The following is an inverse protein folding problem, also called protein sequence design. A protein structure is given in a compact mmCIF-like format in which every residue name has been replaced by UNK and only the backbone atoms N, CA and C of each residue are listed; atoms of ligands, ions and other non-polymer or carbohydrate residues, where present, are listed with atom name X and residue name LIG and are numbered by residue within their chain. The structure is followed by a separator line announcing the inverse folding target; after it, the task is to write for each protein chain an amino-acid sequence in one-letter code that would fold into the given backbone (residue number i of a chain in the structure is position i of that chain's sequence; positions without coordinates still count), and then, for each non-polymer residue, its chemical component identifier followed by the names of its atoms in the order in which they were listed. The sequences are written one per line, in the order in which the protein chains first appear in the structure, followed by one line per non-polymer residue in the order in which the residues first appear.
data_IF_401593515706
#
_entry.id   IF_401593515706
#
_cell.length_a   1.000
_cell.length_b   1.000
_cell.length_c   1.000
_cell.angle_alpha   90.00
_cell.angle_beta   90.00
_cell.angle_gamma   90.00
#
_symmetry.space_group_name_H-M   'P 1'
#
loop_
_entity.id
_entity.type
_entity.pdbx_description
1 polymer ?
#
# COMPACT_ATOMS: atom_id res chain seq x y z
N UNK A 1 25.34 0.80 -5.04
CA UNK A 1 24.71 1.99 -3.61
C UNK A 1 23.73 2.43 -4.22
N UNK A 2 24.31 3.61 -5.38
CA UNK A 2 23.17 4.04 -5.94
C UNK A 2 21.80 3.45 -6.89
N UNK A 3 21.81 2.23 -7.41
CA UNK A 3 20.77 1.58 -8.38
C UNK A 3 19.34 1.54 -7.23
N UNK A 4 19.40 0.99 -5.96
CA UNK A 4 18.06 0.60 -5.60
C UNK A 4 17.19 1.64 -5.30
N UNK A 5 17.82 3.30 -4.81
CA UNK A 5 17.48 4.45 -4.67
C UNK A 5 17.11 4.47 -5.85
N UNK A 6 17.56 4.85 -6.72
CA UNK A 6 17.42 5.36 -8.25
C UNK A 6 15.81 4.32 -8.56
N UNK A 7 16.26 2.92 -8.46
CA UNK A 7 14.91 1.88 -8.79
C UNK A 7 13.69 2.24 -8.02
N UNK A 8 13.75 2.50 -6.18
CA UNK A 8 12.63 3.14 -5.88
C UNK A 8 12.17 4.21 -6.00
N UNK A 9 12.50 5.51 -6.42
CA UNK A 9 12.83 6.77 -7.08
C UNK A 9 11.85 6.66 -8.50
N UNK A 10 12.56 5.55 -8.83
CA UNK A 10 11.81 5.45 -10.62
C UNK A 10 10.01 4.32 -10.45
N UNK A 11 10.59 3.41 -9.59
CA UNK A 11 9.41 2.70 -9.24
C UNK A 11 7.86 3.82 -8.69
N UNK A 12 8.63 4.68 -7.42
CA UNK A 12 7.09 5.54 -7.01
C UNK A 12 7.17 6.95 -8.16
N UNK A 13 8.28 7.09 -9.32
CA UNK A 13 8.04 8.21 -9.72
C UNK A 13 6.66 7.60 -11.24
N UNK A 14 6.98 6.40 -11.19
CA UNK A 14 6.81 5.88 -12.42
C UNK A 14 5.04 6.20 -12.28
N UNK A 15 4.63 5.67 -10.92
CA UNK A 15 3.45 5.57 -10.24
C UNK A 15 2.84 6.92 -9.90
N UNK A 16 3.60 8.04 -9.98
CA UNK A 16 3.21 9.31 -9.47
C UNK A 16 3.60 9.85 -7.88
N UNK A 17 4.26 9.26 -7.92
CA UNK A 17 4.84 9.45 -5.82
C UNK A 17 5.87 10.81 -5.34
N UNK A 18 6.75 11.04 -6.57
CA UNK A 18 7.77 11.90 -6.09
C UNK A 18 7.67 13.25 -6.26
N UNK A 19 6.53 13.77 -7.30
CA UNK A 19 5.96 15.22 -7.20
C UNK A 19 5.01 15.15 -6.41
N UNK A 20 4.85 15.87 -5.29
CA UNK A 20 3.89 16.26 -4.53
C UNK A 20 2.27 16.79 -4.66
N UNK A 21 2.05 16.18 -5.97
CA UNK A 21 0.54 16.55 -6.77
C UNK A 21 0.18 14.66 -6.87
N UNK A 22 -0.60 13.79 -6.71
CA UNK A 22 -1.98 12.97 -7.05
C UNK A 22 -1.84 11.91 -6.25
N UNK A 23 -0.73 11.26 -5.13
CA UNK A 23 -1.18 10.13 -4.31
C UNK A 23 -2.39 10.60 -3.50
N UNK A 24 -3.09 9.67 -3.53
CA UNK A 24 -4.48 8.99 -2.68
C UNK A 24 -3.89 8.64 -1.06
N UNK A 25 -2.86 8.74 -0.57
CA UNK A 25 -2.19 7.50 0.60
C UNK A 25 -1.01 8.35 0.75
N UNK A 26 -0.92 10.02 0.80
CA UNK A 26 0.77 10.21 0.99
C UNK A 26 1.69 9.81 2.10
N UNK A 27 1.24 9.44 3.36
CA UNK A 27 1.25 9.30 4.31
C UNK A 27 2.23 7.51 4.54
N UNK A 28 1.42 6.63 3.59
CA UNK A 28 1.62 5.20 3.21
C UNK A 28 3.29 5.47 1.66
N UNK A 29 2.89 6.28 0.53
CA UNK A 29 4.18 6.71 0.23
C UNK A 29 5.48 6.98 1.16
N UNK A 30 5.28 8.20 1.86
CA UNK A 30 6.67 8.45 2.87
C UNK A 30 6.97 7.59 3.53
N UNK A 31 6.43 6.55 4.33
CA UNK A 31 6.67 6.00 5.08
C UNK A 31 7.20 4.66 4.55
N UNK A 32 7.15 4.70 3.34
CA UNK A 32 7.75 3.36 2.53
C UNK A 32 9.01 4.36 1.78
N UNK A 33 9.23 5.57 1.48
CA UNK A 33 10.29 6.22 1.00
C UNK A 33 10.95 6.84 2.46
N UNK A 34 10.60 6.92 3.44
CA UNK A 34 11.74 6.99 4.59
C UNK A 34 12.91 6.44 5.13
N UNK A 35 12.24 4.81 4.89
CA UNK A 35 13.59 3.92 5.60
C UNK A 35 13.81 2.66 4.23
N UNK A 36 14.97 2.55 3.94
CA UNK A 36 15.07 1.62 2.89
C UNK A 36 14.42 0.04 3.78
N UNK A 37 14.84 -0.67 4.98
CA UNK A 37 14.46 -1.42 5.62
C UNK A 37 12.55 -1.32 5.65
N UNK A 38 12.15 -0.66 5.61
CA UNK A 38 10.31 -0.48 5.54
C UNK A 38 9.67 -0.88 3.84
N UNK A 39 10.78 -0.46 2.80
CA UNK A 39 10.28 -1.32 1.51
C UNK A 39 10.97 -2.31 1.36
N UNK A 40 12.04 -2.72 2.26
CA UNK A 40 12.69 -4.47 1.77
C UNK A 40 11.77 -5.26 2.97
N UNK A 41 11.31 -4.89 3.74
CA UNK A 41 9.93 -5.72 4.73
C UNK A 41 8.79 -5.74 3.71
N UNK A 42 8.28 -4.91 3.04
CA UNK A 42 7.00 -4.78 1.97
C UNK A 42 7.48 -5.93 0.88
N UNK A 43 8.79 -5.41 0.18
CA UNK A 43 9.15 -6.41 -0.83
C UNK A 43 9.05 -8.02 -0.66
N UNK A 44 9.59 -8.46 0.52
CA UNK A 44 9.64 -9.68 1.21
C UNK A 44 8.39 -10.22 0.98
N UNK A 45 7.11 -9.99 1.97
CA UNK A 45 5.46 -9.53 1.80
C UNK A 45 5.22 -10.21 0.53
N UNK A 46 5.54 -9.31 -0.35
CA UNK A 46 4.94 -9.25 -1.44
C UNK A 46 5.60 -10.20 -2.76
N UNK A 47 7.07 -10.62 -2.40
CA UNK A 47 6.96 -11.98 -3.14
C UNK A 47 6.58 -13.04 -4.15
N UNK A 48 5.39 -13.31 -3.59
CA UNK A 48 4.38 -14.13 -4.06
C UNK A 48 3.10 -13.38 -4.87
N UNK A 49 2.84 -12.32 -4.73
CA UNK A 49 2.07 -11.87 -5.34
C UNK A 49 2.33 -11.19 -6.76
N UNK A 50 1.62 -11.08 -7.83
CA UNK A 50 1.99 -10.29 -9.08
C UNK A 50 1.38 -8.98 -8.94
N UNK A 51 2.07 -7.90 -9.46
CA UNK A 51 1.94 -6.04 -8.81
C UNK A 51 1.50 -5.80 -11.01
N UNK A 52 1.70 -6.90 -12.02
CA UNK A 52 0.96 -6.67 -13.36
C UNK A 52 0.12 -5.77 -13.12
N UNK A 53 -1.42 -6.42 -12.67
CA UNK A 53 -2.56 -6.38 -13.11
C UNK A 53 -3.25 -5.21 -12.43
N UNK A 54 -2.12 -4.05 -11.60
CA UNK A 54 -2.87 -2.90 -10.78
C UNK A 54 -2.00 -1.97 -12.02
N UNK A 55 -2.45 -0.11 -11.87
CA UNK A 55 -1.80 0.74 -12.17
C UNK A 55 -0.58 1.30 -11.26
N UNK A 56 -0.65 1.15 -10.26
CA UNK A 56 0.22 1.37 -9.53
C UNK A 56 0.95 0.73 -7.99
N UNK A 57 1.35 1.19 -7.15
CA UNK A 57 2.17 0.43 -6.20
C UNK A 57 0.70 0.34 -5.46
N UNK A 58 0.03 2.43 -5.13
CA UNK A 58 -0.57 1.80 -4.03
C UNK A 58 -2.06 1.39 -3.98
N UNK A 59 -2.30 1.46 -5.46
CA UNK A 59 -3.61 0.54 -6.16
C UNK A 59 -3.50 -1.15 -5.61
N UNK A 60 -2.30 -1.76 -5.66
CA UNK A 60 -2.06 -3.10 -5.91
C UNK A 60 -2.31 -2.97 -3.89
N UNK A 61 -1.28 -2.33 -2.98
CA UNK A 61 -1.41 -2.42 -1.71
C UNK A 61 -2.88 -2.15 -1.14
N UNK A 62 -3.86 -0.74 -1.65
CA UNK A 62 -5.15 -1.16 -1.39
C UNK A 62 -6.02 -1.58 -2.05
N UNK A 63 -5.80 -2.74 -3.00
CA UNK A 63 -6.68 -3.78 -3.36
C UNK A 63 -6.30 -4.63 -2.53
N UNK A 64 -5.30 -5.21 -2.62
CA UNK A 64 -4.68 -6.60 -1.99
C UNK A 64 -4.80 -6.34 -0.52
N UNK A 65 -4.83 -5.61 0.18
CA UNK A 65 -5.07 -5.05 1.74
C UNK A 65 -7.28 -5.30 2.11
N UNK A 66 -7.29 -4.42 1.01
CA UNK A 66 -8.91 -4.09 1.01
C UNK A 66 -9.59 -4.51 -0.29
N UNK A 67 -9.94 -5.96 -0.11
CA UNK A 67 -10.15 -6.50 -1.47
C UNK A 67 -11.47 -5.83 -1.96
N UNK A 68 -12.58 -4.71 -0.92
CA UNK A 68 -13.94 -4.56 -1.23
C UNK A 68 -13.66 -3.11 -2.19
N UNK A 69 -12.32 -2.86 -2.44
CA UNK A 69 -11.97 -1.36 -2.83
C UNK A 69 -11.88 -2.01 -4.38
N UNK A 70 -11.67 -3.26 -4.43
CA UNK A 70 -11.04 -3.55 -6.20
C UNK A 70 -12.17 -3.28 -6.81
N UNK A 71 -13.71 -3.45 -7.19
CA UNK A 71 -14.52 -2.74 -7.68
C UNK A 71 -14.59 -1.90 -8.55
N UNK A 72 -13.85 -0.59 -7.21
CA UNK A 72 -14.07 1.27 -7.65
C UNK A 72 -12.61 1.39 -8.14
N UNK A 73 -11.87 0.34 -7.70
CA UNK A 73 -10.11 0.68 -8.41
C UNK A 73 -10.51 0.39 -9.95
N UNK A 74 -11.17 -1.15 -10.29
CA UNK A 74 -11.00 -1.50 -11.63
C UNK A 74 -11.87 -1.22 -12.12
N UNK A 75 -13.07 0.21 -12.11
CA UNK A 75 -13.62 0.85 -12.67
C UNK A 75 -12.95 1.85 -13.09
N UNK A 76 -12.19 2.35 -12.19
CA UNK A 76 -11.13 3.40 -12.47
C UNK A 76 -10.06 3.19 -13.67
N UNK A 77 -9.79 1.89 -13.32
CA UNK A 77 -8.59 1.48 -14.50
C UNK A 77 -8.86 1.18 -15.63
N UNK A 78 -10.36 0.83 -16.34
CA UNK A 78 -11.09 0.84 -17.08
C UNK A 78 -11.81 2.17 -18.10
N UNK A 79 -11.52 3.44 -16.85
CA UNK A 79 -12.08 5.18 -17.47
C UNK A 79 -13.54 4.89 -17.48
N UNK A 80 -13.79 3.85 -16.72
CA UNK A 80 -15.42 3.90 -16.52
C UNK A 80 -16.04 4.24 -15.10
N UNK A 81 -14.90 5.11 -14.14
CA UNK A 81 -15.84 5.25 -12.92
C UNK A 81 -14.94 6.48 -12.46
N UNK A 82 -15.11 7.28 -11.25
CA UNK A 82 -14.87 8.44 -11.09
C UNK A 82 -13.53 7.76 -10.28
N UNK A 83 -12.31 8.48 -9.96
CA UNK A 83 -11.01 8.03 -8.92
C UNK A 83 -11.53 7.90 -7.66
N UNK A 84 -11.28 7.17 -6.78
CA UNK A 84 -11.12 6.61 -5.75
C UNK A 84 -11.15 7.99 -4.69
N UNK A 85 -10.93 9.62 -4.72
CA UNK A 85 -10.55 10.61 -4.31
C UNK A 85 -12.06 11.42 -4.41
N UNK A 86 -12.88 10.85 -5.14
CA UNK A 86 -14.01 11.41 -6.09
C UNK A 86 -15.30 10.48 -4.78
N UNK A 87 -15.07 9.25 -4.98
CA UNK A 87 -15.79 8.07 -4.85
C UNK A 87 -16.04 7.88 -2.90
N UNK A 88 -14.86 8.87 -2.11
CA UNK A 88 -14.41 8.19 -0.80
C UNK A 88 -14.64 9.38 -0.03
N UNK A 89 -15.07 10.31 0.86
CA UNK A 89 -15.52 10.99 1.79
C UNK A 89 -13.56 11.27 2.71
N UNK A 90 -13.23 12.40 2.90
CA UNK A 90 -11.94 12.11 3.61
C UNK A 90 -12.04 11.17 4.97
N UNK A 91 -12.81 11.13 5.67
CA UNK A 91 -12.71 10.17 6.75
C UNK A 91 -12.69 9.27 6.26
N UNK A 92 -13.04 8.43 4.52
CA UNK A 92 -12.93 7.21 4.55
C UNK A 92 -11.98 7.09 3.56
N UNK A 93 -10.91 7.88 3.11
CA UNK A 93 -9.43 7.89 2.51
C UNK A 93 -8.43 7.66 3.90
N UNK A 94 -8.71 8.63 4.90
CA UNK A 94 -7.77 8.29 6.17
C UNK A 94 -7.89 7.22 6.61
N UNK A 95 -9.32 6.50 6.83
CA UNK A 95 -9.27 5.25 7.42
C UNK A 95 -8.51 4.08 6.66
N UNK A 96 -8.86 4.41 5.48
CA UNK A 96 -7.87 3.48 4.26
C UNK A 96 -6.33 3.53 4.56
N UNK A 97 -6.49 5.18 4.63
CA UNK A 97 -4.20 5.24 4.84
C UNK A 97 -4.15 4.77 5.86
N UNK A 98 -4.89 4.65 7.20
CA UNK A 98 -4.69 4.21 8.84
C UNK A 98 -4.39 2.71 8.21
N UNK A 99 -5.41 2.26 7.64
CA UNK A 99 -5.68 0.56 7.45
C UNK A 99 -3.49 -0.04 7.32
N UNK A 100 -3.49 0.52 5.72
CA UNK A 100 -2.56 0.19 4.76
C UNK A 100 -1.01 0.52 5.84
N UNK A 101 -1.10 1.69 6.46
CA UNK A 101 0.28 1.66 7.61
C UNK A 101 0.25 1.02 8.33
N UNK A 102 -0.89 0.26 8.96
CA UNK A 102 -0.95 -0.74 9.94
C UNK A 102 -0.43 -2.11 9.20
N UNK A 103 -0.73 -2.33 8.24
CA UNK A 103 -0.71 -3.44 7.70
C UNK A 103 1.19 -3.47 7.37
N UNK A 104 1.40 -2.46 7.01
CA UNK A 104 2.98 -2.21 6.76
C UNK A 104 3.86 -2.08 7.87
N UNK A 105 3.64 -1.66 9.11
CA UNK A 105 4.09 -1.61 10.26
C UNK A 105 4.18 -3.18 10.73
N UNK A 106 2.98 -3.71 11.08
CA UNK A 106 2.99 -5.46 10.74
C UNK A 106 3.71 -6.18 10.12
N UNK A 107 4.08 -5.93 8.74
CA UNK A 107 5.42 -6.13 7.83
C UNK A 107 6.75 -6.42 8.18
N UNK A 108 6.67 -4.85 8.81
CA UNK A 108 8.12 -3.90 9.24
C UNK A 108 8.90 -5.01 10.53
N UNK A 109 7.66 -5.10 11.72
CA UNK A 109 7.80 -5.62 12.91
C UNK A 109 8.35 -7.31 12.80
N UNK A 110 7.52 -7.58 11.83
CA UNK A 110 7.72 -9.13 11.35
C UNK A 110 9.44 -9.26 10.68
N UNK A 111 9.64 -8.34 9.78
CA UNK A 111 11.15 -8.38 9.12
C UNK A 111 12.08 -8.26 10.24
N UNK A 112 11.57 -7.23 10.91
CA UNK A 112 13.25 -6.55 12.09
C UNK A 112 12.78 -7.76 13.42
N UNK A 113 12.00 -8.81 13.44
CA UNK A 113 11.98 -9.83 14.68
C UNK A 113 12.23 -11.31 13.44
N UNK A 114 13.18 -10.92 12.37
CA UNK A 114 12.98 -12.31 11.72
C UNK A 114 11.98 -13.67 11.51
N UNK A 115 10.52 -12.98 11.68
CA UNK A 115 9.60 -13.73 11.76
C UNK A 115 9.34 -14.36 10.35
N UNK A 116 9.03 -15.37 9.94
CA UNK A 116 8.16 -15.83 9.23
C UNK A 116 6.38 -14.89 8.82
N UNK A 117 6.64 -13.95 8.14
CA UNK A 117 4.55 -13.91 8.08
C UNK A 117 4.27 -14.00 6.53
N UNK A 118 2.98 -14.52 6.33
CA UNK A 118 2.67 -14.29 5.34
C UNK A 118 1.47 -13.25 5.20
N UNK A 119 1.47 -12.98 3.69
CA UNK A 119 0.10 -11.49 3.49
C UNK A 119 -0.54 -11.58 4.02
N UNK A 120 -1.20 -13.33 3.76
CA UNK A 120 -3.07 -13.14 4.70
C UNK A 120 -2.63 -13.12 6.16
N UNK A 121 -1.70 -13.85 6.82
CA UNK A 121 -1.81 -13.38 8.23
C UNK A 121 -1.80 -11.84 8.65
N UNK A 122 -0.70 -11.50 7.50
CA UNK A 122 -0.96 -9.83 8.13
C UNK A 122 -1.95 -9.08 7.67
N UNK A 123 -2.87 -9.56 6.41
CA UNK A 123 -4.09 -9.01 6.64
C UNK A 123 -5.46 -9.08 7.46
N UNK A 124 -5.12 -10.64 8.30
CA UNK A 124 -5.90 -11.05 9.21
C UNK A 124 -5.82 -10.27 10.77
N UNK A 125 -3.75 -10.01 11.01
CA UNK A 125 -3.55 -9.16 11.94
C UNK A 125 -4.96 -7.72 12.45
N UNK A 126 -3.97 -7.20 10.89
CA UNK A 126 -4.48 -5.86 10.68
C UNK A 126 -6.70 -5.49 10.85
N UNK A 127 -6.76 -6.64 10.55
CA UNK A 127 -8.37 -6.58 10.51
C UNK A 127 -9.01 -7.10 11.89
N UNK A 128 -8.10 -8.14 12.53
CA UNK A 128 -8.45 -7.94 14.14
C UNK A 128 -8.45 -7.25 14.63
N UNK A 129 -6.67 -6.06 14.77
CA UNK A 129 -6.79 -4.60 15.32
C UNK A 129 -7.81 -3.69 15.21
N UNK A 130 -8.48 -3.50 13.69
CA UNK A 130 -9.29 -2.48 13.64
C UNK A 130 -10.74 -2.82 13.69
N UNK A 131 -11.17 -4.21 14.35
CA UNK A 131 -12.09 -4.55 14.82
C UNK A 131 -12.37 -4.19 16.24
N UNK A 132 -11.11 -4.01 16.66
CA UNK A 132 -10.76 -3.95 18.26
C UNK A 132 -11.09 -2.30 18.57
N UNK A 133 -10.75 -1.86 17.81
CA UNK A 133 -10.97 -0.65 17.52
C UNK A 133 -11.65 0.19 17.58
N UNK A 134 -13.31 -0.87 16.96
CA UNK A 134 -14.44 -0.10 16.24
C UNK A 134 -15.61 -0.34 17.36
#
# INVERSE_FOLDING_TARGET
MLSFELDLRQELSRTGGMTGEQTVFPAVERWLAEDRDHYRAFEILKARKSTRRYRSLMDFLLCEVCPSEWPACNACYRDRGPQLRVLRTTRQIRLLESKLLLFLTVAYEAYCQKRALSWKQAVEMVDEVCRCAA
#
